data_IF_702574321303
#
_entry.id   IF_702574321303
#
_cell.length_a   1.000
_cell.length_b   1.000
_cell.length_c   1.000
_cell.angle_alpha   90.00
_cell.angle_beta   90.00
_cell.angle_gamma   90.00
#
_symmetry.space_group_name_H-M   'P 1'
#
loop_
_entity.id
_entity.type
_entity.pdbx_description
1 polymer ?
#
# COMPACT_ATOMS: atom_id res chain seq x y z
N UNK A 1 -0.85 -8.23 15.18
CA UNK A 1 -0.50 -9.12 13.49
C UNK A 1 -1.56 -7.71 13.15
N UNK A 2 -1.18 -7.05 11.96
CA UNK A 2 -1.93 -5.97 11.31
C UNK A 2 -2.14 -6.28 9.81
N UNK A 3 -1.46 -6.96 9.28
CA UNK A 3 -1.53 -7.39 7.63
C UNK A 3 -2.63 -7.34 7.44
N UNK A 4 -3.53 -8.63 8.09
CA UNK A 4 -4.72 -8.97 7.13
C UNK A 4 -6.06 -8.04 7.49
N UNK A 5 -5.68 -6.92 8.05
CA UNK A 5 -6.49 -5.69 8.43
C UNK A 5 -6.34 -4.62 7.42
N UNK A 6 -5.16 -4.40 6.89
CA UNK A 6 -4.70 -3.68 5.75
C UNK A 6 -4.78 -4.32 4.61
N UNK A 7 -4.56 -5.51 4.54
CA UNK A 7 -5.04 -6.19 2.93
C UNK A 7 -6.52 -5.72 2.62
N UNK A 8 -7.49 -5.69 3.75
CA UNK A 8 -9.11 -5.96 3.72
C UNK A 8 -9.46 -4.55 3.47
N UNK A 9 -8.37 -3.47 3.68
CA UNK A 9 -8.70 -1.75 3.96
C UNK A 9 -8.44 -1.37 2.45
N UNK A 10 -7.86 -2.52 2.03
CA UNK A 10 -7.13 -1.90 0.35
C UNK A 10 -5.63 -1.16 0.65
N UNK A 11 -5.13 -0.94 1.68
CA UNK A 11 -4.55 -0.21 2.23
C UNK A 11 -3.00 -0.88 1.58
N UNK A 12 -2.71 -2.43 1.54
CA UNK A 12 -1.93 -3.17 0.85
C UNK A 12 -2.00 -4.06 0.20
N UNK A 13 -1.47 -4.16 -1.36
CA UNK A 13 -1.35 -5.09 -2.00
C UNK A 13 -0.13 -6.29 -1.97
N UNK A 14 -0.99 -7.56 -2.31
CA UNK A 14 0.42 -7.98 -2.68
C UNK A 14 0.67 -8.55 -4.02
N UNK A 15 1.76 -9.10 -4.26
CA UNK A 15 2.71 -8.66 -5.70
C UNK A 15 3.57 -9.63 -5.65
N UNK A 16 4.32 -10.46 -6.28
CA UNK A 16 5.46 -11.46 -6.39
C UNK A 16 6.50 -11.09 -5.99
N UNK A 17 7.15 -9.79 -5.83
CA UNK A 17 8.40 -8.86 -5.34
C UNK A 17 7.90 -8.96 -3.87
N UNK A 18 6.60 -9.01 -3.29
CA UNK A 18 6.27 -8.26 -1.59
C UNK A 18 4.81 -7.69 -1.26
N UNK A 19 5.18 -6.63 -0.44
CA UNK A 19 3.87 -5.60 -0.31
C UNK A 19 3.71 -4.76 -0.78
N UNK A 20 2.84 -4.16 -1.50
CA UNK A 20 3.23 -2.37 -2.08
C UNK A 20 2.15 -1.66 -0.98
N UNK A 21 2.07 -0.69 -0.61
CA UNK A 21 1.27 0.50 -0.09
C UNK A 21 0.15 0.67 -1.45
N UNK A 22 -1.07 0.76 -1.41
CA UNK A 22 -1.86 1.21 -2.69
C UNK A 22 -1.67 2.72 -2.40
N UNK A 23 -2.13 3.62 -3.40
CA UNK A 23 -2.49 5.02 -3.53
C UNK A 23 -3.44 5.30 -2.34
N UNK A 24 -4.58 4.35 -1.68
CA UNK A 24 -5.42 4.69 -0.40
C UNK A 24 -4.50 4.34 0.72
N UNK A 25 -3.38 3.63 0.81
CA UNK A 25 -2.28 4.02 2.12
C UNK A 25 -1.86 5.00 2.10
N UNK A 26 -1.71 5.60 1.01
CA UNK A 26 -0.14 7.08 0.55
C UNK A 26 -1.07 8.42 1.20
N UNK A 27 -2.30 8.18 0.50
CA UNK A 27 -3.38 9.49 1.02
C UNK A 27 -3.99 9.28 2.29
N UNK A 28 -4.20 8.14 2.78
CA UNK A 28 -4.40 7.77 4.66
C UNK A 28 -3.30 8.56 5.28
N UNK A 29 -1.71 8.28 5.01
CA UNK A 29 -1.04 8.72 5.81
C UNK A 29 -0.33 10.02 5.26
N UNK A 30 -0.90 10.93 4.94
CA UNK A 30 -1.18 11.78 3.57
C UNK A 30 0.46 12.12 3.06
N UNK A 31 1.09 11.27 2.81
CA UNK A 31 2.63 11.25 1.98
C UNK A 31 2.19 11.52 1.21
N UNK A 32 3.30 11.96 -0.14
CA UNK A 32 3.58 11.93 -1.26
C UNK A 32 3.90 10.75 -1.69
N UNK A 33 3.52 10.31 -2.75
CA UNK A 33 3.70 9.10 -3.49
C UNK A 33 5.12 9.31 -4.23
N UNK A 34 6.15 8.36 -4.09
CA UNK A 34 7.43 8.34 -5.29
C UNK A 34 7.36 8.45 -6.24
N UNK A 35 8.09 9.71 -7.25
CA UNK A 35 7.76 9.47 -8.98
C UNK A 35 7.84 8.36 -9.22
N UNK A 36 8.47 6.95 -8.78
CA UNK A 36 9.00 5.98 -9.57
C UNK A 36 8.51 4.52 -8.49
N UNK A 37 7.27 5.25 -8.18
CA UNK A 37 6.06 4.22 -7.71
C UNK A 37 5.33 3.54 -8.89
N UNK A 38 6.25 2.16 -9.14
CA UNK A 38 6.14 1.56 -10.37
C UNK A 38 5.35 0.16 -9.76
N UNK A 39 4.33 -0.55 -9.75
CA UNK A 39 3.83 -1.88 -9.63
C UNK A 39 3.43 -2.74 -10.76
#
# INVERSE_FOLDING_TARGET
>A
VSEPYLVREGLISRTPRGRVATTAAWKHLKMQIPANYEF
#
